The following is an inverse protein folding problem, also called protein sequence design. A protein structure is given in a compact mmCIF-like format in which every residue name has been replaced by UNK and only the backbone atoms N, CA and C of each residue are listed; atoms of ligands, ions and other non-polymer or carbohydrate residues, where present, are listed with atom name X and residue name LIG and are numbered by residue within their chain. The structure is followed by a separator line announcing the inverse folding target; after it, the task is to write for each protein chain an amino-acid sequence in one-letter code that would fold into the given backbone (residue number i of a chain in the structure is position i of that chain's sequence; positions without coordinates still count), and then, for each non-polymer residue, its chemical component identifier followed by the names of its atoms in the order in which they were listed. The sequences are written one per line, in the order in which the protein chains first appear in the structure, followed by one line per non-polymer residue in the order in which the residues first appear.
data_IF_061268995452
#
_entry.id   IF_061268995452
#
_cell.length_a   1.000
_cell.length_b   1.000
_cell.length_c   1.000
_cell.angle_alpha   90.00
_cell.angle_beta   90.00
_cell.angle_gamma   90.00
#
_symmetry.space_group_name_H-M   'P 1'
#
loop_
_entity.id
_entity.type
_entity.pdbx_description
1 polymer ?
#
# COMPACT_ATOMS: atom_id res chain seq x y z
N UNK A 1 28.48 -22.43 -2.13
CA UNK A 1 27.72 -21.16 -1.73
C UNK A 1 26.89 -21.10 -3.16
N UNK A 2 25.76 -21.25 -2.71
CA UNK A 2 25.10 -21.62 -4.59
C UNK A 2 25.38 -20.44 -5.75
N UNK A 3 25.69 -20.50 -7.01
CA UNK A 3 26.03 -19.61 -8.12
C UNK A 3 24.70 -18.27 -7.95
N UNK A 4 23.52 -19.32 -7.75
CA UNK A 4 22.25 -18.21 -8.36
C UNK A 4 22.53 -17.33 -7.04
N UNK A 5 22.42 -17.66 -5.34
CA UNK A 5 22.41 -16.14 -4.57
C UNK A 5 23.60 -14.76 -5.33
N UNK A 6 24.58 -15.48 -5.37
CA UNK A 6 26.03 -14.34 -6.08
C UNK A 6 25.48 -13.72 -7.44
N UNK A 7 24.33 -14.27 -8.12
CA UNK A 7 23.97 -13.45 -9.40
C UNK A 7 22.96 -12.43 -8.76
N UNK A 8 21.85 -12.84 -7.89
CA UNK A 8 21.07 -12.01 -7.61
C UNK A 8 21.25 -11.10 -6.41
N UNK A 9 22.65 -11.39 -5.95
CA UNK A 9 23.48 -10.14 -5.00
C UNK A 9 23.83 -9.02 -6.24
N UNK A 10 24.69 -9.59 -6.85
CA UNK A 10 25.52 -9.08 -7.70
C UNK A 10 24.50 -7.87 -9.05
N UNK A 11 23.08 -8.18 -9.51
CA UNK A 11 22.36 -7.41 -9.80
C UNK A 11 21.25 -6.47 -9.53
N UNK A 12 21.22 -6.49 -7.72
CA UNK A 12 20.20 -5.85 -7.06
C UNK A 12 21.06 -5.28 -6.39
N UNK A 13 22.49 -5.14 -6.01
CA UNK A 13 23.14 -3.93 -4.75
C UNK A 13 24.40 -3.63 -5.42
N UNK A 14 24.92 -4.25 -6.61
CA UNK A 14 25.75 -3.88 -7.02
C UNK A 14 25.87 -3.38 -8.26
N UNK A 15 26.15 -1.52 -8.42
CA UNK A 15 26.20 -0.62 -9.50
C UNK A 15 25.81 -1.01 -10.82
N UNK A 16 24.34 -1.18 -11.59
CA UNK A 16 25.04 -1.52 -13.01
C UNK A 16 25.30 -0.55 -13.51
N UNK A 17 26.21 0.54 -13.92
CA UNK A 17 26.43 1.42 -14.41
C UNK A 17 28.30 0.94 -14.92
N UNK A 18 28.85 0.21 -14.04
CA UNK A 18 30.04 -0.70 -14.00
C UNK A 18 30.38 -2.09 -15.09
N UNK A 19 29.08 -1.86 -16.36
CA UNK A 19 29.37 -3.02 -16.99
C UNK A 19 30.40 -3.23 -17.98
N UNK A 20 31.60 -2.26 -17.85
CA UNK A 20 32.71 -2.50 -18.67
C UNK A 20 33.82 -2.02 -18.06
N UNK A 21 33.75 -2.76 -16.84
CA UNK A 21 34.72 -3.12 -16.36
C UNK A 21 34.97 -4.66 -16.26
N UNK A 22 36.18 -5.03 -16.76
CA UNK A 22 36.59 -6.71 -17.28
C UNK A 22 36.20 -7.77 -15.56
N UNK A 23 36.52 -9.21 -16.29
CA UNK A 23 35.68 -10.11 -15.27
C UNK A 23 36.51 -10.57 -14.00
N UNK A 24 37.57 -10.08 -14.28
CA UNK A 24 38.69 -10.13 -12.84
C UNK A 24 39.11 -9.07 -11.30
N UNK A 25 37.94 -8.81 -11.83
CA UNK A 25 37.99 -7.58 -10.15
C UNK A 25 37.47 -8.47 -9.03
N UNK A 26 37.88 -9.40 -8.42
CA UNK A 26 37.25 -10.15 -8.17
C UNK A 26 36.91 -9.53 -6.45
N UNK A 27 35.23 -9.50 -6.58
CA UNK A 27 34.50 -8.41 -5.54
C UNK A 27 35.05 -9.18 -4.28
N UNK A 28 36.25 -8.18 -3.39
CA UNK A 28 36.74 -8.51 -1.95
C UNK A 28 35.42 -8.76 -0.95
N UNK A 29 35.75 -9.71 -0.31
CA UNK A 29 35.30 -10.74 0.73
C UNK A 29 34.44 -9.94 1.40
N UNK A 30 34.88 -8.56 1.98
CA UNK A 30 34.07 -7.08 2.29
C UNK A 30 33.03 -7.01 1.81
N UNK A 31 33.13 -6.69 0.32
CA UNK A 31 32.18 -6.01 -0.22
C UNK A 31 31.14 -6.87 -0.63
N UNK A 32 31.13 -8.19 -0.21
CA UNK A 32 29.92 -9.42 -0.67
C UNK A 32 29.83 -9.57 0.80
N UNK A 33 30.45 -9.51 2.07
CA UNK A 33 29.63 -9.32 3.35
C UNK A 33 28.72 -8.15 3.19
N UNK A 34 28.93 -6.80 2.92
CA UNK A 34 28.55 -5.61 2.85
C UNK A 34 27.50 -5.87 2.14
N UNK A 35 27.16 -6.55 1.28
CA UNK A 35 25.98 -6.57 -0.16
C UNK A 35 25.04 -7.46 0.71
N UNK A 36 25.34 -8.47 1.20
CA UNK A 36 24.42 -9.52 2.22
C UNK A 36 23.72 -9.01 2.90
N UNK A 37 24.32 -8.07 4.20
CA UNK A 37 24.02 -7.06 4.89
C UNK A 37 22.95 -6.21 4.64
N UNK A 38 23.15 -5.65 4.01
CA UNK A 38 22.21 -4.43 2.72
C UNK A 38 21.18 -5.23 2.35
N UNK A 39 21.27 -6.36 1.59
CA UNK A 39 20.22 -7.21 0.74
C UNK A 39 19.51 -7.66 1.98
N UNK A 40 19.49 -7.77 3.17
CA UNK A 40 18.88 -8.24 4.35
C UNK A 40 18.27 -7.17 5.12
N UNK A 41 18.96 -6.42 5.11
CA UNK A 41 18.28 -5.18 5.61
C UNK A 41 16.80 -4.48 4.75
N UNK A 42 17.25 -4.03 3.50
CA UNK A 42 16.19 -4.23 2.32
C UNK A 42 15.06 -5.17 2.92
N UNK A 43 15.29 -6.23 2.65
CA UNK A 43 14.39 -7.06 2.72
C UNK A 43 13.44 -6.98 3.99
N UNK A 44 14.00 -6.94 5.12
CA UNK A 44 13.52 -7.21 6.03
C UNK A 44 12.67 -5.60 6.21
N UNK A 45 13.00 -4.73 5.91
CA UNK A 45 12.45 -3.14 6.08
C UNK A 45 11.34 -3.65 4.75
N UNK A 46 11.16 -4.22 3.80
CA UNK A 46 10.17 -4.45 3.12
C UNK A 46 9.34 -5.41 3.18
N UNK A 47 9.57 -6.25 3.82
CA UNK A 47 8.39 -7.01 4.94
C UNK A 47 7.39 -6.64 5.85
N UNK A 48 8.41 -5.86 6.57
CA UNK A 48 7.41 -4.69 7.62
C UNK A 48 6.68 -3.95 7.01
N UNK A 49 7.31 -3.05 6.07
CA UNK A 49 6.67 -2.37 4.65
C UNK A 49 5.18 -3.01 4.58
N UNK A 50 5.41 -4.32 4.03
CA UNK A 50 4.18 -4.65 3.69
C UNK A 50 3.13 -5.31 4.65
N UNK A 51 3.75 -5.78 5.58
CA UNK A 51 2.56 -6.03 6.72
C UNK A 51 1.80 -4.46 7.46
N UNK A 52 2.57 -3.42 7.72
CA UNK A 52 2.14 -2.50 7.99
C UNK A 52 0.43 -2.05 6.95
N UNK A 53 1.02 -2.02 5.59
CA UNK A 53 0.17 -1.74 5.12
C UNK A 53 -0.91 -2.59 4.65
N UNK A 54 -0.29 -4.45 5.04
CA UNK A 54 -1.65 -5.10 4.91
C UNK A 54 -2.57 -4.47 6.09
N UNK A 55 -1.65 -4.94 7.58
CA UNK A 55 -2.99 -4.22 8.57
C UNK A 55 -3.92 -3.16 8.68
N UNK A 56 -3.09 -2.17 7.92
CA UNK A 56 -3.82 -0.69 7.53
C UNK A 56 -4.60 -1.27 6.57
N UNK A 57 -4.73 -2.11 5.38
CA UNK A 57 -6.38 -2.21 4.71
C UNK A 57 -6.74 -2.51 5.13
N UNK A 58 -6.53 -3.83 6.27
CA UNK A 58 -7.60 -4.63 6.70
C UNK A 58 -8.87 -3.44 7.83
N UNK A 59 -7.90 -2.87 8.81
CA UNK A 59 -8.50 -1.97 9.47
C UNK A 59 -9.10 -1.01 8.45
N UNK A 60 -8.54 -0.22 7.82
CA UNK A 60 -9.23 0.21 6.70
C UNK A 60 -10.74 -0.13 6.39
N UNK A 61 -10.65 -0.98 5.93
CA UNK A 61 -11.68 -1.78 4.85
C UNK A 61 -12.98 -2.31 5.83
N UNK A 62 -12.23 -2.30 7.21
CA UNK A 62 -13.39 -2.66 8.39
C UNK A 62 -14.10 -1.14 8.96
N UNK A 63 -13.61 -0.52 8.80
CA UNK A 63 -14.08 0.86 9.21
C UNK A 63 -15.01 1.44 8.01
N UNK A 64 -14.34 1.25 6.77
CA UNK A 64 -15.31 1.85 5.58
C UNK A 64 -16.35 0.91 5.32
N UNK A 65 -16.43 0.08 5.65
CA UNK A 65 -17.56 -0.72 4.77
C UNK A 65 -18.62 -1.20 5.93
N UNK A 66 -17.96 -1.57 7.37
CA UNK A 66 -18.45 -2.02 8.32
C UNK A 66 -19.01 -0.92 9.22
N UNK A 67 -18.92 0.72 8.95
CA UNK A 67 -19.21 1.79 9.41
C UNK A 67 -20.30 2.85 8.36
N UNK A 68 -19.25 3.18 7.51
CA UNK A 68 -19.49 4.51 6.72
C UNK A 68 -20.23 3.78 5.56
N UNK A 69 -19.74 2.82 5.37
CA UNK A 69 -21.28 2.67 4.01
C UNK A 69 -22.31 2.02 4.11
N UNK A 70 -22.35 1.11 5.43
CA UNK A 70 -24.06 0.36 5.83
C UNK A 70 -24.79 1.60 6.42
N UNK A 71 -24.11 3.22 6.44
CA UNK A 71 -24.77 4.08 7.07
C UNK A 71 -24.89 5.51 6.40
N UNK A 72 -24.86 5.15 4.99
CA UNK A 72 -24.30 5.96 4.28
C UNK A 72 -23.56 7.26 4.34
N UNK A 73 -22.46 7.18 5.41
CA UNK A 73 -21.98 8.26 6.08
C UNK A 73 -20.93 8.39 4.65
N UNK A 74 -20.31 9.76 4.65
CA UNK A 74 -19.42 9.78 3.76
C UNK A 74 -18.47 10.30 4.26
N UNK A 75 -17.08 10.24 3.96
CA UNK A 75 -15.56 10.39 3.71
C UNK A 75 -15.45 11.59 3.40
N UNK A 76 -14.19 11.90 3.66
CA UNK A 76 -13.35 13.49 2.40
C UNK A 76 -12.03 12.30 1.71
N UNK A 77 -12.03 13.32 0.60
CA UNK A 77 -11.01 13.00 0.08
C UNK A 77 -11.60 11.87 -1.32
N UNK A 78 -10.41 11.68 -1.88
CA UNK A 78 -10.88 9.93 -3.27
C UNK A 78 -11.94 9.09 -2.66
N UNK A 79 -12.00 8.61 -1.56
CA UNK A 79 -12.92 7.57 -0.83
C UNK A 79 -13.98 8.37 -0.77
N UNK A 80 -14.53 10.16 -0.01
CA UNK A 80 -15.01 10.48 -0.12
C UNK A 80 -16.34 10.55 -1.44
N UNK A 81 -15.69 11.09 -2.77
CA UNK A 81 -16.09 10.95 -3.97
C UNK A 81 -16.27 9.78 -4.31
N UNK A 82 -16.02 8.56 -4.18
CA UNK A 82 -15.96 7.38 -4.69
C UNK A 82 -17.32 7.17 -3.79
N UNK A 83 -18.04 7.36 -2.66
CA UNK A 83 -18.89 7.27 -1.67
C UNK A 83 -20.19 7.88 -2.66
N UNK A 84 -19.47 8.93 -3.09
CA UNK A 84 -21.05 10.11 -3.43
C UNK A 84 -20.80 9.39 -4.83
N UNK A 85 -20.47 9.10 -5.37
CA UNK A 85 -20.65 8.40 -7.43
C UNK A 85 -21.40 7.44 -6.91
N UNK A 86 -21.11 6.40 -5.97
CA UNK A 86 -22.10 4.83 -5.45
C UNK A 86 -23.03 5.03 -5.04
N UNK A 87 -23.17 6.19 -4.04
CA UNK A 87 -24.89 6.62 -3.91
C UNK A 87 -25.89 7.00 -4.93
N UNK A 88 -24.95 8.08 -6.07
CA UNK A 88 -25.78 8.29 -7.02
C UNK A 88 -26.08 7.17 -7.93
N UNK A 89 -24.93 6.18 -8.35
CA UNK A 89 -24.90 5.38 -9.71
C UNK A 89 -25.53 3.93 -9.34
N UNK A 90 -25.40 3.84 -8.22
CA UNK A 90 -25.01 2.29 -7.63
C UNK A 90 -24.20 1.43 -7.91
N UNK A 91 -22.91 2.12 -8.40
CA UNK A 91 -21.92 1.66 -9.37
C UNK A 91 -20.82 0.98 -7.77
N UNK A 92 -20.61 -0.57 -7.76
CA UNK A 92 -19.73 -0.78 -6.04
C UNK A 92 -18.53 0.06 -5.68
N UNK A 93 -18.80 0.40 -4.72
CA UNK A 93 -17.46 1.69 -4.02
C UNK A 93 -16.41 0.46 -4.19
N UNK A 94 -16.26 -0.56 -4.11
CA UNK A 94 -14.73 -1.07 -4.45
C UNK A 94 -14.22 -0.46 -5.55
N UNK A 95 -15.02 -0.41 -6.59
CA UNK A 95 -14.65 -0.13 -8.00
C UNK A 95 -14.35 1.34 -8.59
N UNK A 96 -14.94 1.90 -7.73
CA UNK A 96 -14.58 3.80 -7.62
C UNK A 96 -13.39 4.20 -6.85
N UNK A 97 -13.50 3.37 -5.61
CA UNK A 97 -12.00 3.45 -5.05
C UNK A 97 -10.66 3.46 -5.99
N UNK A 98 -11.02 2.37 -6.86
CA UNK A 98 -10.00 2.07 -7.61
C UNK A 98 -9.92 3.29 -8.90
N UNK A 99 -10.68 3.36 -9.34
CA UNK A 99 -10.74 4.46 -10.73
C UNK A 99 -10.50 5.64 -10.11
N UNK A 100 -11.16 6.37 -8.70
CA UNK A 100 -11.05 7.59 -8.68
C UNK A 100 -9.36 7.80 -7.73
N UNK A 101 -8.40 6.60 -7.60
CA UNK A 101 -7.56 6.76 -6.86
C UNK A 101 -5.98 6.54 -8.08
N UNK A 102 -7.00 6.12 -9.23
CA UNK A 102 -5.68 6.69 -10.43
C UNK A 102 -4.91 7.48 -10.88
N UNK A 103 -6.14 8.60 -10.69
CA UNK A 103 -4.90 10.22 -10.84
C UNK A 103 -4.30 10.46 -9.85
N UNK A 104 -4.64 10.41 -8.57
CA UNK A 104 -3.70 10.65 -7.49
C UNK A 104 -2.67 9.73 -7.59
N UNK A 105 -2.87 8.11 -7.59
CA UNK A 105 -1.67 7.80 -7.83
C UNK A 105 -0.60 7.99 -8.73
N UNK A 106 -1.12 8.78 -10.14
CA UNK A 106 -0.07 9.03 -11.00
C UNK A 106 0.75 10.36 -10.63
N UNK A 107 -0.18 11.36 -10.10
CA UNK A 107 0.60 12.04 -9.08
C UNK A 107 1.42 11.61 -8.35
N UNK A 108 1.37 11.36 -7.44
CA UNK A 108 2.01 10.23 -6.29
C UNK A 108 3.32 9.66 -6.80
N UNK A 109 3.09 9.00 -7.92
CA UNK A 109 4.33 8.54 -8.98
C UNK A 109 5.42 9.79 -9.15
N UNK A 110 5.04 11.10 -9.51
CA UNK A 110 5.45 11.78 -10.04
C UNK A 110 6.68 12.62 -9.22
N UNK A 111 5.87 12.49 -8.11
CA UNK A 111 6.35 13.33 -6.43
C UNK A 111 7.59 12.84 -6.06
N UNK A 112 6.34 11.86 -5.51
CA UNK A 112 7.00 10.19 -4.59
C UNK A 112 8.01 9.70 -5.47
N UNK A 113 8.19 8.86 -6.06
CA UNK A 113 8.52 8.03 -7.25
C UNK A 113 8.34 7.05 -6.96
N UNK A 114 8.81 5.57 -7.78
CA UNK A 114 8.23 4.24 -8.46
C UNK A 114 7.75 3.50 -7.05
N UNK A 115 8.65 3.66 -6.03
CA UNK A 115 8.57 2.55 -5.26
C UNK A 115 6.92 2.86 -4.23
N UNK A 116 6.88 4.28 -3.99
CA UNK A 116 5.43 4.61 -3.04
C UNK A 116 4.77 4.32 -3.96
N UNK A 117 4.41 4.72 -5.59
CA UNK A 117 3.36 4.51 -6.23
C UNK A 117 3.01 3.34 -6.20
N UNK A 118 3.89 2.31 -6.36
CA UNK A 118 3.89 0.77 -6.71
C UNK A 118 2.71 -0.02 -4.81
N UNK A 119 3.22 0.65 -3.91
CA UNK A 119 3.08 0.17 -2.65
C UNK A 119 2.07 0.77 -2.46
N UNK A 120 1.32 1.93 -3.02
CA UNK A 120 0.43 2.72 -2.71
C UNK A 120 -1.15 2.03 -3.81
N UNK A 121 -0.67 1.83 -4.59
CA UNK A 121 -1.47 0.96 -6.18
C UNK A 121 -1.66 -0.36 -5.26
N UNK A 122 -0.45 -0.94 -5.04
CA UNK A 122 -0.99 -2.45 -4.20
C UNK A 122 -1.84 -2.37 -3.20
N UNK A 123 -1.68 -1.54 -2.36
CA UNK A 123 -2.83 -0.91 -0.77
C UNK A 123 -3.98 -0.44 -1.23
N UNK A 124 -4.09 0.05 -2.08
CA UNK A 124 -5.53 0.29 -2.91
C UNK A 124 -6.17 -0.48 -3.69
N UNK A 125 -5.78 -1.43 -4.28
CA UNK A 125 -6.18 -2.35 -5.14
C UNK A 125 -6.34 -3.57 -4.00
N UNK A 126 -5.77 -3.77 -2.87
CA UNK A 126 -6.18 -4.86 -1.82
C UNK A 126 -7.38 -4.15 -0.91
N UNK A 127 -7.62 -3.19 -0.80
CA UNK A 127 -8.68 -2.30 -0.21
C UNK A 127 -9.83 -2.25 -0.53
N UNK A 128 -9.58 -1.89 -2.20
CA UNK A 128 -11.05 -2.19 -3.05
C UNK A 128 -11.48 -3.47 -3.26
N UNK A 129 -10.49 -4.15 -3.28
CA UNK A 129 -11.09 -6.42 -3.16
C UNK A 129 -11.40 -6.42 -2.19
N UNK A 130 -11.07 -5.92 -0.93
CA UNK A 130 -11.57 -6.55 0.49
C UNK A 130 -12.77 -6.01 0.80
N UNK A 131 -13.10 -4.72 0.25
CA UNK A 131 -14.67 -3.30 0.39
C UNK A 131 -15.12 -4.67 -0.45
N UNK A 132 -14.70 -4.82 -1.53
CA UNK A 132 -15.92 -5.71 -2.40
C UNK A 132 -16.24 -7.20 -1.81
N UNK A 133 -15.36 -7.76 -1.63
CA UNK A 133 -15.95 -9.47 -1.09
C UNK A 133 -15.60 -10.03 -0.35
N UNK A 134 -15.24 -8.75 0.95
CA UNK A 134 -15.53 -9.34 2.17
C UNK A 134 -16.79 -8.71 3.13
N UNK A 135 -18.02 -9.08 3.30
CA UNK A 135 -19.09 -9.20 3.88
C UNK A 135 -18.69 -8.53 5.24
N UNK A 136 -19.08 -7.13 6.22
CA UNK A 136 -18.57 -6.97 7.24
C UNK A 136 -19.96 -6.91 7.63
N UNK A 137 -20.27 -7.31 9.04
CA UNK A 137 -21.63 -7.47 9.71
C UNK A 137 -22.25 -6.00 10.06
N UNK A 138 -23.25 -5.10 9.88
CA UNK A 138 -23.71 -4.27 10.87
C UNK A 138 -23.63 -3.62 12.21
N UNK A 139 -22.37 -2.71 12.71
CA UNK A 139 -22.30 -2.74 13.80
C UNK A 139 -23.13 -2.02 14.70
N UNK A 140 -23.43 -0.87 14.31
CA UNK A 140 -24.13 0.14 14.74
C UNK A 140 -25.19 0.73 13.94
N UNK A 141 -26.36 1.68 13.90
CA UNK A 141 -26.85 1.99 13.17
C UNK A 141 -26.87 3.92 13.88
N UNK A 142 -26.29 4.05 15.08
CA UNK A 142 -25.82 5.00 15.43
C UNK A 142 -24.82 6.47 14.74
N UNK A 143 -24.93 6.99 14.74
CA UNK A 143 -24.40 8.05 13.70
C UNK A 143 -23.25 8.80 14.37
N UNK A 144 -23.20 8.88 15.63
CA UNK A 144 -22.01 9.31 16.34
C UNK A 144 -20.94 8.06 16.81
N UNK A 145 -21.89 6.91 17.03
CA UNK A 145 -20.40 5.96 17.03
C UNK A 145 -20.05 5.20 15.27
N UNK A 146 -20.58 5.59 14.24
CA UNK A 146 -20.36 5.47 13.36
C UNK A 146 -19.44 6.18 13.02
N UNK A 147 -19.29 7.48 13.00
CA UNK A 147 -18.16 8.50 12.51
C UNK A 147 -16.92 8.41 13.48
N UNK A 148 -16.98 8.05 14.69
CA UNK A 148 -15.92 7.84 15.70
C UNK A 148 -14.98 6.52 15.41
N UNK A 149 -15.63 5.25 15.34
CA UNK A 149 -15.25 4.17 15.09
C UNK A 149 -14.75 4.37 13.32
N UNK A 150 -15.75 4.39 12.97
CA UNK A 150 -15.45 4.20 11.03
C UNK A 150 -14.12 5.50 11.36
N UNK A 151 -14.05 6.66 10.96
CA UNK A 151 -13.44 7.75 11.47
C UNK A 151 -11.59 7.20 12.29
N UNK A 152 -11.92 6.50 13.57
CA UNK A 152 -10.77 5.35 14.06
C UNK A 152 -10.22 4.53 13.39
N UNK A 153 -11.07 3.54 12.89
CA UNK A 153 -10.62 2.24 11.98
C UNK A 153 -10.11 2.98 10.80
N UNK A 154 -10.63 4.01 10.05
CA UNK A 154 -10.05 4.00 8.78
C UNK A 154 -8.78 4.79 8.62
N UNK A 155 -8.85 5.95 9.83
CA UNK A 155 -7.29 6.32 10.17
C UNK A 155 -6.43 5.80 10.55
N UNK A 156 -6.78 5.11 11.29
CA UNK A 156 -5.65 4.00 11.83
C UNK A 156 -4.95 3.22 10.64
N UNK A 157 -6.25 2.72 9.76
CA UNK A 157 -6.05 2.17 8.33
C UNK A 157 -4.65 2.99 7.75
N UNK A 158 -4.91 4.13 7.60
CA UNK A 158 -4.05 5.06 6.61
C UNK A 158 -2.99 5.44 6.89
N UNK A 159 -3.07 5.76 8.52
CA UNK A 159 -1.86 6.06 9.29
C UNK A 159 -0.49 4.78 9.30
N UNK A 160 -1.37 3.56 9.26
CA UNK A 160 -0.17 1.99 9.48
C UNK A 160 0.39 2.03 7.78
N UNK A 161 -0.52 2.20 6.79
CA UNK A 161 0.03 2.32 5.42
C UNK A 161 0.94 3.37 4.87
N UNK A 162 0.66 4.56 5.61
CA UNK A 162 1.80 5.42 5.36
C UNK A 162 3.10 5.00 5.97
N UNK A 163 3.04 4.62 7.30
CA UNK A 163 4.04 3.80 8.23
C UNK A 163 4.47 2.77 7.40
N UNK A 164 3.77 2.15 6.13
CA UNK A 164 4.88 1.08 4.78
C UNK A 164 5.49 1.44 3.90
N UNK A 165 4.76 2.87 3.70
CA UNK A 165 5.70 4.04 2.47
C UNK A 165 4.58 4.03 1.64
N UNK A 166 2.95 3.82 1.74
CA UNK A 166 2.15 3.97 0.80
C UNK A 166 0.95 4.47 1.27
N UNK A 167 0.04 4.68 0.57
CA UNK A 167 -1.11 5.32 0.79
C UNK A 167 -2.71 4.45 0.24
N UNK A 168 -3.57 4.32 1.06
CA UNK A 168 -5.05 3.79 1.02
C UNK A 168 -5.37 4.84 -0.14
N UNK A 169 -5.74 6.31 -0.09
CA UNK A 169 -6.68 7.26 -0.60
C UNK A 169 -5.78 8.33 -0.51
N UNK A 170 -6.54 9.13 -2.00
CA UNK A 170 -5.99 10.23 -2.47
C UNK A 170 -6.68 11.50 -2.07
N UNK A 171 -5.73 12.08 -1.05
CA UNK A 171 -5.69 13.50 -0.29
C UNK A 171 -4.28 14.49 -0.51
#
# INVERSE_FOLDING_TARGET
MHQFLKNLIVRSVLNPDKKNKSQDDMYSAYQIAKGLRIFRVTIFAGLKDALLIFLGVLSAAFGLKGFLLTNHFIDGGATGISLLISALSGVPVGLLILLVNIPFLLFGYRILGSQFAVKSAIAILLLSLTVHFVEFPDITKDNLLVAVFGGFFLGAGIGLSIRGGGVLDGT
#
